data_IF_929562602864
#
_entry.id   IF_929562602864
#
_cell.length_a   1.000
_cell.length_b   1.000
_cell.length_c   1.000
_cell.angle_alpha   90.00
_cell.angle_beta   90.00
_cell.angle_gamma   90.00
#
_symmetry.space_group_name_H-M   'P 1'
#
loop_
_entity.id
_entity.type
_entity.pdbx_description
1 polymer ?
#
# COMPACT_ATOMS: atom_id res chain seq x y z
N UNK A 1 38.95 26.93 -2.57
CA UNK A 1 37.48 27.15 -2.62
C UNK A 1 36.81 25.76 -3.68
N UNK A 2 37.49 25.12 -3.77
CA UNK A 2 36.77 23.88 -4.61
C UNK A 2 36.62 22.52 -3.67
N UNK A 3 37.22 22.56 -2.62
CA UNK A 3 37.54 21.66 -1.80
C UNK A 3 36.34 21.11 -0.42
N UNK A 4 35.91 22.65 -0.60
CA UNK A 4 34.27 22.85 0.25
C UNK A 4 32.92 22.20 -0.10
N UNK A 5 32.85 22.39 -1.77
CA UNK A 5 32.05 21.73 -2.52
C UNK A 5 32.00 20.42 -2.85
N UNK A 6 32.62 19.47 -2.46
CA UNK A 6 33.19 18.00 -3.15
C UNK A 6 32.76 17.87 -1.35
N UNK A 7 33.25 18.49 -0.57
CA UNK A 7 33.25 17.67 1.08
C UNK A 7 31.37 17.90 1.45
N UNK A 8 30.60 18.60 1.02
CA UNK A 8 29.01 19.07 1.23
C UNK A 8 28.27 18.10 0.34
N UNK A 9 29.09 17.78 -1.06
CA UNK A 9 28.23 16.52 -1.78
C UNK A 9 28.34 15.39 -1.04
N UNK A 10 29.68 14.80 -0.43
CA UNK A 10 29.84 13.37 -0.22
C UNK A 10 28.65 13.52 1.47
N UNK A 11 29.03 14.53 2.38
CA UNK A 11 28.14 14.60 3.25
C UNK A 11 26.30 14.25 2.93
N UNK A 12 25.90 15.49 2.14
CA UNK A 12 24.70 14.84 1.94
C UNK A 12 23.93 13.37 1.20
N UNK A 13 25.29 12.59 0.73
CA UNK A 13 24.93 11.40 0.22
C UNK A 13 24.74 10.24 1.36
N UNK A 14 25.92 10.66 2.30
CA UNK A 14 25.31 9.75 3.01
C UNK A 14 24.48 10.14 4.43
N UNK A 15 23.91 11.43 3.92
CA UNK A 15 22.91 11.76 4.81
C UNK A 15 21.40 11.52 4.40
N UNK A 16 21.16 11.07 2.94
CA UNK A 16 20.48 10.86 2.37
C UNK A 16 20.26 9.03 2.30
N UNK A 17 22.04 8.52 2.69
CA UNK A 17 21.94 7.13 2.72
C UNK A 17 21.14 6.63 4.16
N UNK A 18 21.60 7.06 5.05
CA UNK A 18 20.91 7.50 6.41
C UNK A 18 19.15 7.34 6.78
N UNK A 19 19.09 8.78 5.50
CA UNK A 19 17.60 8.15 5.85
C UNK A 19 16.81 7.02 5.09
N UNK A 20 17.43 6.53 3.79
CA UNK A 20 16.88 5.35 3.35
C UNK A 20 16.89 4.41 4.50
N UNK A 21 17.83 3.83 5.05
CA UNK A 21 17.73 2.94 6.53
C UNK A 21 17.05 3.16 7.66
N UNK A 22 16.96 4.29 7.97
CA UNK A 22 15.71 4.76 9.24
C UNK A 22 14.58 4.43 8.77
N UNK A 23 14.44 3.81 7.56
CA UNK A 23 12.50 3.68 6.85
C UNK A 23 12.44 2.16 6.66
N UNK A 24 13.33 1.50 7.35
CA UNK A 24 13.55 -0.28 7.05
C UNK A 24 13.35 -0.71 8.57
N UNK A 25 12.56 -0.06 9.44
CA UNK A 25 11.77 -1.09 10.64
C UNK A 25 10.70 -0.95 10.48
N UNK A 26 9.76 -2.16 9.76
CA UNK A 26 8.90 -2.86 9.74
C UNK A 26 8.99 -4.21 10.59
N UNK A 27 8.77 -3.50 12.30
CA UNK A 27 8.24 -4.83 12.68
C UNK A 27 7.06 -4.57 13.27
N UNK A 28 5.63 -4.43 12.42
CA UNK A 28 4.35 -4.24 12.78
C UNK A 28 3.54 -5.74 13.55
N UNK A 29 3.87 -6.02 14.46
CA UNK A 29 3.52 -6.94 15.17
C UNK A 29 1.97 -6.25 15.80
N UNK A 30 1.20 -5.94 14.22
CA UNK A 30 -0.25 -5.34 14.53
C UNK A 30 -0.87 -5.88 15.30
N UNK A 31 -1.82 -5.67 16.25
CA UNK A 31 -2.64 -6.09 17.00
C UNK A 31 -3.60 -6.66 16.49
N UNK A 32 -4.30 -7.55 16.65
CA UNK A 32 -5.66 -8.51 16.04
C UNK A 32 -6.50 -7.69 16.53
N UNK A 33 -7.22 -6.92 15.26
CA UNK A 33 -8.25 -6.04 15.48
C UNK A 33 -8.94 -6.82 14.26
N UNK A 34 -10.70 -6.67 15.17
CA UNK A 34 -11.73 -7.11 14.41
C UNK A 34 -11.51 -8.91 14.74
N UNK A 35 -10.89 -9.53 15.48
CA UNK A 35 -10.75 -11.10 15.07
C UNK A 35 -11.71 -11.13 16.66
N UNK A 36 -12.95 -12.12 16.58
CA UNK A 36 -13.46 -12.72 17.89
C UNK A 36 -12.90 -13.31 18.38
N UNK A 37 -12.92 -13.37 19.99
CA UNK A 37 -11.55 -14.33 20.98
C UNK A 37 -11.74 -15.99 20.39
N UNK A 38 -12.64 -16.08 19.84
CA UNK A 38 -13.01 -17.39 19.54
C UNK A 38 -12.34 -17.65 18.53
N UNK A 39 -11.61 -17.10 17.46
CA UNK A 39 -10.80 -17.31 16.20
C UNK A 39 -9.34 -16.91 16.41
N UNK A 40 -9.09 -16.59 17.50
CA UNK A 40 -8.08 -15.94 18.14
C UNK A 40 -6.39 -17.61 17.59
N UNK A 41 -6.85 -18.38 17.84
CA UNK A 41 -6.35 -19.56 17.51
C UNK A 41 -5.81 -19.92 15.94
N UNK A 42 -7.17 -19.73 15.36
CA UNK A 42 -7.39 -19.67 13.90
C UNK A 42 -6.23 -18.66 13.41
N UNK A 43 -6.41 -17.10 13.71
CA UNK A 43 -5.52 -16.03 13.22
C UNK A 43 -4.19 -16.54 13.59
N UNK A 44 -3.25 -17.34 15.14
CA UNK A 44 -2.40 -17.01 15.34
C UNK A 44 -1.58 -17.71 14.58
N UNK A 45 -1.76 -18.32 13.15
CA UNK A 45 -0.49 -19.02 12.52
C UNK A 45 0.40 -17.82 11.43
N UNK A 46 1.55 -18.34 11.14
CA UNK A 46 2.37 -17.81 10.32
C UNK A 46 1.83 -17.33 8.72
N UNK A 47 1.01 -18.83 8.43
CA UNK A 47 0.02 -18.94 7.47
C UNK A 47 -0.77 -19.03 7.69
N UNK A 48 -2.07 -18.39 7.34
CA UNK A 48 -3.99 -18.42 7.30
C UNK A 48 -4.42 -19.15 6.17
N UNK A 49 -5.08 -19.98 6.32
CA UNK A 49 -6.13 -20.15 5.57
C UNK A 49 -7.37 -18.99 5.23
N UNK A 50 -8.13 -19.17 3.95
CA UNK A 50 -9.02 -18.35 4.07
C UNK A 50 -9.97 -19.23 4.27
N UNK A 51 -11.71 -19.25 4.98
CA UNK A 51 -12.22 -20.30 5.50
C UNK A 51 -13.07 -20.67 4.25
N UNK A 52 -13.06 -19.92 3.02
CA UNK A 52 -13.82 -20.49 2.17
C UNK A 52 -12.67 -21.91 1.40
N UNK A 53 -11.39 -21.56 1.88
CA UNK A 53 -10.79 -22.97 1.10
C UNK A 53 -9.99 -22.61 0.02
N UNK A 54 -9.92 -21.21 -0.47
CA UNK A 54 -9.52 -20.44 -2.06
C UNK A 54 -8.11 -20.73 -1.72
N UNK A 55 -7.59 -19.87 -1.23
CA UNK A 55 -5.84 -19.80 -0.90
C UNK A 55 -5.79 -19.92 0.63
N UNK A 56 -4.24 -19.76 0.96
CA UNK A 56 -3.40 -19.45 1.85
C UNK A 56 -2.95 -18.06 2.15
N UNK A 57 -2.71 -16.97 2.96
CA UNK A 57 -1.95 -15.76 2.84
C UNK A 57 -1.09 -15.82 4.55
N UNK A 58 0.15 -15.41 3.89
CA UNK A 58 0.73 -14.36 5.36
C UNK A 58 0.19 -13.65 6.15
N UNK A 59 0.83 -13.94 7.74
CA UNK A 59 -0.01 -13.47 8.57
C UNK A 59 0.46 -11.89 8.42
N UNK A 60 1.49 -10.92 7.87
CA UNK A 60 1.44 -9.91 6.85
C UNK A 60 0.66 -8.98 6.47
N UNK A 61 -0.40 -10.31 5.69
CA UNK A 61 -1.56 -9.64 4.91
C UNK A 61 -2.68 -9.47 5.80
N UNK A 62 -2.47 -9.76 7.05
CA UNK A 62 -3.62 -9.73 7.65
C UNK A 62 -4.26 -7.96 8.13
N UNK A 63 -5.42 -7.72 7.64
CA UNK A 63 -5.62 -6.00 7.69
C UNK A 63 -4.86 -5.37 6.98
N UNK A 64 -4.41 -5.53 5.57
CA UNK A 64 -3.19 -4.70 4.87
C UNK A 64 -3.92 -4.01 4.47
N UNK A 65 -5.47 -3.79 3.97
CA UNK A 65 -6.09 -3.13 3.07
C UNK A 65 -6.58 -3.51 1.66
N UNK A 66 -6.12 -5.08 1.21
CA UNK A 66 -5.87 -5.56 0.21
C UNK A 66 -6.50 -6.87 0.51
N UNK A 67 -7.99 -7.10 -0.10
CA UNK A 67 -8.58 -8.11 -0.22
C UNK A 67 -7.87 -9.50 -1.24
N UNK A 68 -7.21 -10.24 -0.29
CA UNK A 68 -6.51 -11.32 -0.62
C UNK A 68 -7.66 -12.75 -0.52
N UNK A 69 -8.29 -13.11 0.12
CA UNK A 69 -9.87 -14.00 0.19
C UNK A 69 -10.92 -13.47 -0.24
N UNK A 70 -12.12 -14.31 -0.84
CA UNK A 70 -12.90 -14.14 -1.58
C UNK A 70 -13.83 -13.76 -0.45
N UNK A 71 -13.62 -14.55 0.63
CA UNK A 71 -14.35 -14.38 1.69
C UNK A 71 -14.32 -13.25 2.30
N UNK A 72 -12.95 -12.38 2.49
CA UNK A 72 -13.10 -11.18 3.22
C UNK A 72 -12.34 -11.67 4.77
N UNK A 73 -11.66 -13.39 4.71
CA UNK A 73 -11.01 -13.83 6.20
C UNK A 73 -10.02 -13.13 6.36
N UNK A 74 -9.52 -12.33 5.47
CA UNK A 74 -7.76 -11.72 5.66
C UNK A 74 -7.79 -10.19 6.20
N UNK A 75 -9.60 -9.38 6.08
CA UNK A 75 -9.64 -8.21 6.50
C UNK A 75 -10.56 -8.38 7.62
N UNK A 76 -10.48 -8.91 9.04
CA UNK A 76 -11.37 -8.62 9.86
C UNK A 76 -11.95 -7.87 10.44
N UNK A 77 -11.07 -6.78 10.42
CA UNK A 77 -10.66 -5.45 11.24
C UNK A 77 -12.66 -4.55 10.15
N UNK A 78 -12.96 -5.33 9.02
CA UNK A 78 -14.33 -4.45 8.61
C UNK A 78 -15.51 -4.76 9.73
N UNK A 79 -15.24 -6.01 10.48
CA UNK A 79 -16.69 -6.63 11.43
C UNK A 79 -15.71 -6.93 12.73
N UNK A 80 -16.34 -6.26 13.60
CA UNK A 80 -15.49 -6.87 15.65
C UNK A 80 -15.49 -8.31 16.01
N UNK A 81 -16.26 -9.10 15.17
CA UNK A 81 -16.37 -10.15 15.57
C UNK A 81 -17.38 -10.93 16.56
N UNK A 82 -18.18 -9.92 17.37
CA UNK A 82 -18.76 -10.16 18.53
C UNK A 82 -19.92 -10.54 18.27
N UNK A 83 -20.62 -10.49 17.15
CA UNK A 83 -22.17 -10.53 17.44
C UNK A 83 -22.48 -11.33 15.89
N UNK A 84 -21.57 -12.32 15.50
CA UNK A 84 -21.98 -12.45 13.86
C UNK A 84 -22.13 -14.28 13.98
N UNK A 85 -21.73 -14.25 15.28
CA UNK A 85 -21.53 -16.00 15.49
C UNK A 85 -22.57 -16.87 15.82
N UNK A 86 -23.61 -15.84 16.41
CA UNK A 86 -25.41 -16.51 16.55
C UNK A 86 -26.25 -16.39 15.55
N UNK A 87 -25.33 -15.93 14.23
CA UNK A 87 -26.41 -15.51 13.14
C UNK A 87 -27.80 -14.67 13.24
N UNK A 88 -27.32 -13.60 14.49
CA UNK A 88 -28.47 -12.52 14.64
C UNK A 88 -28.08 -11.14 13.91
N UNK A 89 -26.89 -11.26 13.30
CA UNK A 89 -25.99 -9.87 12.63
C UNK A 89 -25.87 -10.23 11.39
N UNK A 90 -25.77 -10.23 10.06
CA UNK A 90 -25.38 -10.08 9.10
C UNK A 90 -24.53 -9.32 8.55
N UNK A 91 -23.15 -9.22 8.92
CA UNK A 91 -21.93 -8.36 8.09
C UNK A 91 -21.91 -8.81 6.82
N UNK A 92 -22.22 -7.44 6.14
CA UNK A 92 -22.22 -7.93 4.22
C UNK A 92 -20.22 -7.92 4.26
N UNK A 93 -20.07 -8.63 3.26
CA UNK A 93 -18.59 -8.59 3.30
C UNK A 93 -17.98 -7.35 2.28
N UNK A 94 -17.39 -6.69 2.86
CA UNK A 94 -17.01 -5.24 2.44
C UNK A 94 -15.34 -5.48 1.61
N UNK A 95 -15.16 -6.65 1.43
CA UNK A 95 -14.17 -6.95 0.75
C UNK A 95 -13.90 -6.55 -0.70
N UNK A 96 -14.53 -5.81 -1.33
CA UNK A 96 -14.30 -5.19 -2.35
C UNK A 96 -13.33 -5.31 -2.84
N UNK A 97 -13.27 -6.16 -4.07
CA UNK A 97 -11.80 -6.54 -4.67
C UNK A 97 -11.08 -5.40 -5.17
N UNK A 98 -9.98 -5.07 -4.33
CA UNK A 98 -9.35 -3.31 -4.23
C UNK A 98 -8.34 -3.19 -5.10
N UNK A 99 -7.99 -4.58 -5.53
CA UNK A 99 -6.48 -4.15 -5.80
C UNK A 99 -6.41 -3.31 -7.46
N UNK A 100 -7.24 -3.14 -7.84
CA UNK A 100 -7.62 -1.98 -9.00
C UNK A 100 -7.86 -0.77 -8.73
N UNK A 101 -7.45 -0.21 -7.64
CA UNK A 101 -7.27 0.95 -7.69
C UNK A 101 -6.10 1.56 -7.78
N UNK A 102 -4.74 1.04 -7.56
CA UNK A 102 -3.57 1.37 -7.75
C UNK A 102 -2.85 1.20 -9.39
N UNK A 103 -3.43 0.17 -9.97
CA UNK A 103 -2.94 0.52 -11.19
C UNK A 103 -4.03 1.60 -12.11
N UNK A 104 -5.21 1.67 -11.60
CA UNK A 104 -5.94 2.70 -12.57
C UNK A 104 -5.53 4.08 -12.15
N UNK A 105 -4.58 4.11 -11.28
CA UNK A 105 -4.42 5.64 -10.76
C UNK A 105 -2.71 5.57 -11.08
N UNK A 106 -2.03 4.95 -11.32
CA UNK A 106 -1.23 4.78 -12.01
C UNK A 106 -1.69 4.99 -14.11
N UNK A 107 -2.18 4.23 -14.87
CA UNK A 107 -2.85 4.65 -16.03
C UNK A 107 -2.88 5.94 -16.22
N UNK A 108 -4.07 6.40 -15.05
CA UNK A 108 -4.54 7.87 -15.37
C UNK A 108 -3.36 8.91 -15.40
N UNK A 109 -2.50 8.79 -14.65
CA UNK A 109 -1.44 10.03 -14.32
C UNK A 109 -0.49 10.31 -15.97
N UNK A 110 -0.46 8.73 -16.70
CA UNK A 110 0.39 8.52 -18.06
C UNK A 110 -0.85 9.32 -18.93
N UNK A 111 -1.79 9.28 -19.60
CA UNK A 111 -3.08 9.80 -20.11
C UNK A 111 -2.82 11.28 -20.03
N UNK A 112 -3.00 11.26 -18.51
CA UNK A 112 -3.04 13.02 -18.36
C UNK A 112 -1.28 14.03 -19.05
N UNK A 113 -0.22 13.19 -18.33
CA UNK A 113 0.90 13.65 -19.25
C UNK A 113 0.99 14.07 -20.82
N UNK A 114 0.65 12.72 -21.31
CA UNK A 114 0.11 12.44 -22.70
C UNK A 114 -0.72 14.10 -23.47
N UNK A 115 -2.00 13.51 -23.07
CA UNK A 115 -3.08 14.81 -23.25
C UNK A 115 -2.11 16.01 -23.12
N UNK A 116 -1.81 16.38 -22.17
CA UNK A 116 -1.27 17.86 -21.86
C UNK A 116 0.06 18.13 -23.13
N UNK A 117 0.87 17.20 -23.12
CA UNK A 117 2.14 17.32 -24.66
C UNK A 117 0.94 17.46 -25.89
N UNK A 118 0.03 17.00 -26.30
CA UNK A 118 -0.50 16.94 -27.20
C UNK A 118 -1.40 18.32 -27.59
N UNK A 119 -2.51 18.69 -26.28
CA UNK A 119 -3.12 19.71 -26.51
C UNK A 119 -2.47 21.13 -25.95
N UNK A 120 -0.95 20.90 -25.37
CA UNK A 120 -0.18 21.86 -25.06
C UNK A 120 1.18 22.15 -25.27
N UNK A 121 1.12 22.11 -26.93
CA UNK A 121 2.46 22.35 -27.63
C UNK A 121 3.35 23.73 -27.40
N UNK A 122 4.63 23.23 -26.89
CA UNK A 122 5.28 23.95 -26.58
C UNK A 122 5.60 24.88 -27.45
N UNK A 123 5.37 26.16 -26.58
CA UNK A 123 5.81 27.57 -27.62
C UNK A 123 6.87 27.55 -27.69
N UNK A 124 7.99 26.95 -28.87
CA UNK A 124 8.98 27.47 -29.19
C UNK A 124 9.47 28.75 -28.63
N UNK A 125 10.91 28.73 -28.09
CA UNK A 125 11.66 29.84 -27.04
C UNK A 125 12.53 30.43 -28.40
N UNK A 126 11.80 31.55 -29.01
CA UNK A 126 12.31 32.23 -30.16
C UNK A 126 13.63 32.39 -29.77
N UNK A 127 14.75 31.90 -30.33
CA UNK A 127 16.21 32.09 -29.79
C UNK A 127 16.37 33.40 -30.30
N UNK A 128 16.62 34.97 -29.80
CA UNK A 128 17.12 35.77 -30.29
C UNK A 128 18.45 36.07 -30.52
N UNK A 129 18.62 35.79 -31.90
CA UNK A 129 20.07 36.11 -31.84
C UNK A 129 20.79 37.48 -31.60
N UNK A 130 21.74 37.45 -31.17
CA UNK A 130 22.52 38.56 -30.70
C UNK A 130 23.16 38.45 -31.03
N UNK A 131 23.80 39.58 -31.87
CA UNK A 131 25.43 40.36 -32.68
C UNK A 131 25.36 39.68 -33.89
#
# INVERSE_FOLDING_TARGET
MATNVALNLITCFYISLHFINLSYSSNPSRPLIGVHPLDENYYAAELIKCKDGSKSFARNRLNDDFCDCADGTDEPDCCDGSDEYDGTVSCPNTCIRGGLKALVFLQMSLVIVLVAFLLYPRRKTKRRNLG
#
